data_IF_454210281459
#
_entry.id   IF_454210281459
#
_cell.length_a   1.000
_cell.length_b   1.000
_cell.length_c   1.000
_cell.angle_alpha   90.00
_cell.angle_beta   90.00
_cell.angle_gamma   90.00
#
_symmetry.space_group_name_H-M   'P 1'
#
loop_
_entity.id
_entity.type
_entity.pdbx_description
1 polymer ?
#
# COMPACT_ATOMS: atom_id res chain seq x y z
N UNK A 1 -58.91 49.68 -19.88
CA UNK A 1 -59.44 49.86 -18.32
C UNK A 1 -59.44 48.85 -17.48
N UNK A 2 -58.89 47.91 -16.54
CA UNK A 2 -58.44 48.54 -15.30
C UNK A 2 -57.07 48.23 -14.87
N UNK A 3 -56.24 49.04 -14.52
CA UNK A 3 -55.14 48.98 -13.79
C UNK A 3 -54.68 48.07 -12.65
N UNK A 4 -53.85 47.07 -12.45
CA UNK A 4 -53.60 46.57 -11.23
C UNK A 4 -52.02 46.78 -11.01
N UNK A 5 -51.67 47.24 -9.83
CA UNK A 5 -50.32 47.65 -9.51
C UNK A 5 -49.24 46.66 -9.40
N UNK A 6 -47.88 47.92 -9.60
CA UNK A 6 -46.57 47.30 -9.43
C UNK A 6 -46.05 46.50 -7.75
N UNK A 7 -45.52 45.92 -7.53
CA UNK A 7 -44.54 45.89 -6.45
C UNK A 7 -43.36 45.28 -6.45
N UNK A 8 -42.26 46.23 -6.61
CA UNK A 8 -40.53 46.39 -6.33
C UNK A 8 -39.90 45.91 -5.26
N UNK A 9 -39.91 44.55 -5.84
CA UNK A 9 -38.39 44.69 -4.53
C UNK A 9 -37.42 43.90 -5.12
N UNK A 10 -36.50 45.15 -4.30
CA UNK A 10 -34.80 45.03 -3.82
C UNK A 10 -33.99 43.64 -3.89
N UNK A 11 -32.66 44.20 -4.80
CA UNK A 11 -31.61 43.12 -4.73
C UNK A 11 -31.12 42.54 -3.35
N UNK A 12 -30.89 41.48 -3.15
CA UNK A 12 -29.85 40.72 -2.31
C UNK A 12 -28.75 40.04 -3.22
N UNK A 13 -27.94 40.38 -3.14
CA UNK A 13 -26.64 39.84 -3.79
C UNK A 13 -25.97 38.90 -2.96
N UNK A 14 -26.35 37.34 -3.40
CA UNK A 14 -25.47 36.49 -2.04
C UNK A 14 -24.38 35.94 -3.27
N UNK A 15 -23.57 36.69 -2.65
CA UNK A 15 -22.10 35.41 -3.30
C UNK A 15 -22.06 34.37 -3.01
N UNK A 16 -22.36 33.45 -3.05
CA UNK A 16 -22.27 31.60 -3.22
C UNK A 16 -20.93 31.47 -2.59
N UNK A 17 -20.68 30.97 -1.68
CA UNK A 17 -18.97 30.63 -1.56
C UNK A 17 -18.75 29.52 -2.50
N UNK A 18 -17.36 29.08 -3.19
CA UNK A 18 -16.75 28.01 -4.16
C UNK A 18 -16.81 27.13 -3.22
N UNK A 19 -17.81 26.08 -3.76
CA UNK A 19 -18.12 24.58 -3.85
C UNK A 19 -16.31 23.74 -3.45
N UNK A 20 -16.14 23.71 -2.10
CA UNK A 20 -14.98 22.78 -2.08
C UNK A 20 -15.41 21.90 -2.53
N UNK A 21 -14.68 21.13 -3.89
CA UNK A 21 -14.52 19.77 -4.10
C UNK A 21 -14.51 18.81 -3.20
N UNK A 22 -15.06 17.62 -3.18
CA UNK A 22 -15.17 16.69 -2.03
C UNK A 22 -14.19 16.03 -2.37
N UNK A 23 -13.22 16.20 -1.22
CA UNK A 23 -11.96 15.22 -1.06
C UNK A 23 -12.38 14.03 -1.39
N UNK A 24 -11.92 13.31 -2.65
CA UNK A 24 -12.46 11.81 -2.19
C UNK A 24 -11.27 11.18 -1.38
N UNK A 25 -11.71 10.95 -0.49
CA UNK A 25 -11.16 10.26 0.69
C UNK A 25 -11.59 8.54 -0.22
N UNK A 26 -10.17 8.11 -0.43
CA UNK A 26 -9.66 7.29 -1.38
C UNK A 26 -9.98 6.48 -0.13
N UNK A 27 -10.82 5.99 0.27
CA UNK A 27 -11.05 4.56 1.55
C UNK A 27 -10.65 3.42 0.55
N UNK A 28 -9.32 3.76 0.49
CA UNK A 28 -8.26 1.81 0.20
C UNK A 28 -9.07 0.65 0.84
N UNK A 29 -9.93 0.14 -0.23
CA UNK A 29 -10.54 -1.12 0.37
C UNK A 29 -9.64 -1.92 0.68
N UNK A 30 -9.12 -1.58 2.51
CA UNK A 30 -8.93 -2.92 2.93
C UNK A 30 -9.46 -4.04 3.01
N UNK A 31 -8.88 -4.95 2.24
CA UNK A 31 -9.37 -6.46 1.98
C UNK A 31 -10.45 -6.96 3.14
N UNK A 32 -10.10 -6.51 4.68
CA UNK A 32 -10.79 -6.87 6.29
C UNK A 32 -10.35 -8.07 6.39
N UNK A 33 -9.08 -8.68 5.53
CA UNK A 33 -8.94 -9.88 5.86
C UNK A 33 -7.46 -9.60 6.96
N UNK A 34 -7.50 -10.51 7.55
CA UNK A 34 -5.75 -10.64 8.59
C UNK A 34 -4.81 -10.81 7.85
N UNK A 35 -3.64 -10.02 8.28
CA UNK A 35 -2.51 -10.34 7.26
C UNK A 35 -1.53 -11.40 7.60
N UNK A 36 -1.18 -11.88 5.98
CA UNK A 36 -0.63 -12.97 6.21
C UNK A 36 0.73 -12.84 5.49
N UNK A 37 1.51 -12.72 6.04
CA UNK A 37 3.18 -12.99 5.88
C UNK A 37 3.61 -13.52 6.08
N UNK A 38 4.38 -13.96 4.78
CA UNK A 38 5.32 -15.13 4.47
C UNK A 38 6.66 -14.50 4.06
N UNK A 39 7.51 -15.39 3.90
CA UNK A 39 8.44 -14.98 3.44
C UNK A 39 9.04 -15.82 2.09
N UNK A 40 9.73 -15.02 1.24
CA UNK A 40 10.12 -15.11 -0.17
C UNK A 40 11.24 -15.31 -0.62
N UNK A 41 11.98 -14.23 0.04
CA UNK A 41 13.53 -14.33 -0.47
C UNK A 41 14.27 -13.63 0.82
N UNK A 42 15.55 -13.43 0.81
CA UNK A 42 16.49 -13.14 1.83
C UNK A 42 17.83 -12.60 0.71
N UNK A 43 18.64 -11.82 1.22
CA UNK A 43 20.04 -11.51 1.25
C UNK A 43 20.75 -11.34 2.43
N UNK A 44 22.25 -11.41 2.25
CA UNK A 44 23.40 -11.67 3.09
C UNK A 44 22.53 -10.32 4.81
N UNK A 45 22.13 -8.90 4.54
CA UNK A 45 21.59 -8.24 5.29
C UNK A 45 19.85 -8.39 5.55
N UNK A 46 19.49 -8.52 4.82
CA UNK A 46 17.96 -8.92 5.00
C UNK A 46 16.54 -10.23 4.41
N UNK A 47 15.92 -10.19 5.53
CA UNK A 47 14.98 -11.12 4.98
C UNK A 47 13.46 -9.95 4.49
N UNK A 48 12.88 -10.66 3.42
CA UNK A 48 12.14 -9.81 3.12
C UNK A 48 10.78 -10.98 3.17
N UNK A 49 9.60 -10.64 3.25
CA UNK A 49 8.35 -11.10 4.08
C UNK A 49 7.17 -10.33 2.87
N UNK A 50 6.26 -11.09 2.38
CA UNK A 50 5.17 -10.58 1.41
C UNK A 50 3.65 -10.81 2.66
N UNK A 51 3.09 -10.18 2.05
CA UNK A 51 1.43 -9.86 3.09
C UNK A 51 0.50 -10.90 1.98
N UNK A 52 0.60 -11.62 1.93
CA UNK A 52 -0.49 -12.23 0.30
C UNK A 52 -2.00 -12.12 0.71
N UNK A 53 -2.24 -11.39 2.09
CA UNK A 53 -3.87 -10.86 2.42
C UNK A 53 -4.07 -9.75 1.99
N UNK A 54 -2.42 -9.07 1.27
CA UNK A 54 -2.97 -7.69 0.77
C UNK A 54 -3.17 -6.96 -0.46
N UNK A 55 -3.05 -8.72 -1.35
CA UNK A 55 -2.88 -8.51 -2.74
C UNK A 55 -4.51 -8.05 -3.18
N UNK A 56 -4.58 -6.71 -4.22
CA UNK A 56 -5.22 -5.92 -4.54
C UNK A 56 -5.37 -6.36 -6.39
N UNK A 57 -6.11 -6.71 -6.96
CA UNK A 57 -6.12 -6.77 -8.70
C UNK A 57 -7.15 -5.73 -9.28
N UNK A 58 -6.63 -5.28 -10.27
CA UNK A 58 -7.64 -4.31 -11.15
C UNK A 58 -7.26 -4.36 -12.34
N UNK A 59 -7.69 -5.50 -13.26
CA UNK A 59 -7.70 -5.59 -14.38
C UNK A 59 -6.05 -6.64 -14.77
N UNK A 60 -5.57 -5.93 -15.39
CA UNK A 60 -4.01 -6.47 -15.59
C UNK A 60 -2.99 -5.10 -14.40
N UNK A 61 -3.39 -4.65 -13.86
CA UNK A 61 -2.97 -3.80 -12.64
C UNK A 61 -2.77 -5.09 -11.36
N UNK A 62 -2.08 -4.44 -10.22
CA UNK A 62 -2.04 -5.43 -9.01
C UNK A 62 -0.87 -4.57 -8.08
N UNK A 63 -1.52 -4.98 -6.99
CA UNK A 63 -0.64 -4.49 -5.43
C UNK A 63 -0.84 -5.23 -4.21
N UNK A 64 0.44 -5.38 -4.09
CA UNK A 64 0.89 -6.25 -2.77
C UNK A 64 1.98 -5.76 -1.62
N UNK A 65 1.65 -5.48 -0.28
CA UNK A 65 2.57 -5.32 0.93
C UNK A 65 4.30 -6.22 0.81
N UNK A 66 4.97 -6.12 0.89
CA UNK A 66 6.28 -6.15 1.30
C UNK A 66 7.19 -6.14 2.19
N UNK A 67 7.45 -6.56 3.29
CA UNK A 67 8.36 -6.20 4.26
C UNK A 67 9.83 -6.56 4.28
N UNK A 68 10.39 -5.41 4.82
CA UNK A 68 11.98 -5.53 4.69
C UNK A 68 12.89 -5.54 5.84
N UNK A 69 12.99 -7.21 6.73
CA UNK A 69 13.23 -6.62 7.94
C UNK A 69 14.96 -7.02 8.35
N UNK A 70 15.65 -6.24 9.03
CA UNK A 70 17.26 -6.92 8.54
C UNK A 70 17.27 -7.73 9.44
N UNK A 71 18.46 -8.80 9.35
CA UNK A 71 18.98 -9.98 10.11
C UNK A 71 19.92 -9.01 11.21
N UNK A 72 20.33 -8.02 11.32
CA UNK A 72 21.44 -7.30 12.02
C UNK A 72 20.66 -7.42 13.66
N UNK A 73 19.15 -7.16 13.71
CA UNK A 73 18.54 -6.77 14.62
C UNK A 73 18.74 -7.73 15.95
N UNK A 74 19.00 -7.09 17.09
CA UNK A 74 18.68 -7.50 18.41
C UNK A 74 17.45 -8.20 18.45
N UNK A 75 17.49 -9.17 19.52
CA UNK A 75 16.25 -9.92 19.92
C UNK A 75 15.25 -8.37 20.67
N UNK A 76 13.99 -8.25 20.08
CA UNK A 76 13.18 -7.20 20.71
C UNK A 76 13.01 -5.94 20.06
N UNK A 77 14.00 -5.74 19.05
CA UNK A 77 14.05 -4.85 18.08
C UNK A 77 13.10 -5.17 16.83
N UNK A 78 12.16 -4.18 16.64
CA UNK A 78 10.91 -4.74 15.58
C UNK A 78 10.97 -3.99 14.46
N UNK A 79 12.24 -2.72 14.31
CA UNK A 79 12.39 -2.03 13.34
C UNK A 79 12.38 -2.65 12.02
N UNK A 80 11.41 -2.07 10.96
CA UNK A 80 11.33 -2.60 9.43
C UNK A 80 11.00 -1.67 8.66
N UNK A 81 11.35 -1.79 7.64
CA UNK A 81 10.20 -1.32 6.01
C UNK A 81 9.13 -1.78 5.78
N UNK A 82 8.06 -1.29 5.83
CA UNK A 82 6.74 -1.60 4.72
C UNK A 82 6.42 -1.01 3.96
N UNK A 83 6.81 -1.71 2.42
CA UNK A 83 6.41 -1.19 0.88
C UNK A 83 5.10 -1.77 0.50
N UNK A 84 4.18 -0.79 -0.15
CA UNK A 84 3.87 -0.67 -0.78
C UNK A 84 4.23 -1.24 -2.26
N UNK A 85 4.09 -2.28 -3.12
CA UNK A 85 4.34 -2.36 -4.47
C UNK A 85 2.88 -2.57 -5.62
N UNK A 86 3.18 -2.07 -6.55
CA UNK A 86 2.26 -1.66 -7.91
C UNK A 86 2.58 -2.98 -8.71
N UNK A 87 2.38 -3.82 -9.31
CA UNK A 87 2.45 -4.58 -10.33
C UNK A 87 1.93 -4.25 -11.61
N UNK A 88 2.27 -3.85 -12.85
CA UNK A 88 1.73 -4.33 -13.73
C UNK A 88 2.27 -5.40 -14.98
N UNK A 89 1.29 -6.44 -14.59
CA UNK A 89 0.95 -8.20 -14.82
C UNK A 89 1.61 -8.37 -16.38
N UNK A 90 1.45 -7.82 -17.17
CA UNK A 90 1.71 -7.76 -18.70
C UNK A 90 2.56 -7.32 -19.07
N UNK A 91 2.93 -6.14 -18.46
CA UNK A 91 3.95 -4.89 -18.88
C UNK A 91 5.11 -5.77 -18.70
N UNK A 92 5.71 -6.47 -17.19
CA UNK A 92 6.35 -6.83 -16.77
C UNK A 92 6.83 -5.74 -16.02
N UNK A 93 6.63 -4.67 -15.63
CA UNK A 93 7.23 -3.51 -14.52
C UNK A 93 6.17 -3.37 -13.32
N UNK A 94 7.11 -2.91 -12.39
CA UNK A 94 6.86 -2.63 -10.68
C UNK A 94 7.25 -1.16 -10.37
N UNK A 95 6.49 -0.79 -9.51
CA UNK A 95 7.03 0.06 -8.60
C UNK A 95 6.76 -0.15 -7.30
N UNK A 96 7.49 0.95 -6.38
CA UNK A 96 6.84 1.19 -4.94
C UNK A 96 6.16 2.17 -5.15
N UNK A 97 4.76 2.21 -4.19
CA UNK A 97 3.59 3.53 -4.69
C UNK A 97 3.64 4.27 -3.18
N UNK A 98 3.97 3.29 -1.70
CA UNK A 98 4.33 3.75 -0.69
C UNK A 98 5.47 2.94 0.17
N UNK A 99 5.74 3.74 0.81
CA UNK A 99 6.55 3.18 1.98
C UNK A 99 6.54 3.81 3.27
N UNK A 100 6.89 2.80 4.56
CA UNK A 100 6.16 3.07 5.36
C UNK A 100 7.27 2.63 6.83
N UNK A 101 8.29 3.09 7.29
CA UNK A 101 8.79 2.86 8.69
C UNK A 101 8.36 2.09 9.71
N UNK A 102 8.68 1.28 10.50
CA UNK A 102 8.45 0.79 11.36
C UNK A 102 8.58 1.20 12.71
N UNK A 103 9.08 1.43 13.34
CA UNK A 103 9.90 1.42 14.86
C UNK A 103 10.11 0.78 15.76
N UNK A 104 11.03 0.62 16.80
CA UNK A 104 11.45 -0.27 17.43
C UNK A 104 10.13 -0.95 18.08
N UNK A 105 9.48 0.06 18.65
CA UNK A 105 8.00 -0.61 19.42
C UNK A 105 7.06 -1.27 18.20
N UNK A 106 7.21 -1.19 17.15
CA UNK A 106 6.01 -2.05 16.09
C UNK A 106 5.38 -1.10 15.87
N UNK A 107 5.39 0.27 16.24
CA UNK A 107 4.51 1.17 15.88
C UNK A 107 5.11 1.75 14.41
N UNK A 108 4.32 2.24 13.29
CA UNK A 108 4.30 2.98 12.08
C UNK A 108 4.65 4.40 11.89
N UNK A 109 6.32 4.89 12.33
CA UNK A 109 6.20 6.00 12.39
C UNK A 109 5.75 6.97 11.39
N UNK A 110 6.05 6.72 10.38
CA UNK A 110 5.55 7.57 8.82
C UNK A 110 5.48 6.61 8.06
N UNK A 111 4.53 6.99 6.70
CA UNK A 111 4.28 6.29 6.04
C UNK A 111 3.98 7.50 4.56
N UNK A 112 4.90 7.34 3.78
CA UNK A 112 5.24 8.12 2.24
C UNK A 112 5.09 7.65 1.75
N UNK A 113 4.53 8.78 0.08
CA UNK A 113 4.46 7.73 -1.32
C UNK A 113 5.91 8.05 -1.83
N UNK A 114 6.10 7.35 -2.65
CA UNK A 114 8.20 6.71 -2.74
C UNK A 114 7.14 7.31 -4.42
N UNK A 115 6.89 8.22 -5.21
CA UNK A 115 6.87 8.73 -6.04
C UNK A 115 7.79 8.10 -7.44
N UNK A 116 7.69 6.44 -7.40
CA UNK A 116 8.99 5.97 -8.37
C UNK A 116 7.94 5.96 -9.35
N UNK A 117 8.99 5.71 -10.55
CA UNK A 117 8.38 5.31 -11.70
C UNK A 117 7.92 3.99 -12.48
N UNK A 118 7.39 3.58 -12.96
CA UNK A 118 7.39 2.13 -13.57
C UNK A 118 8.45 1.88 -14.42
N UNK A 119 8.82 0.96 -13.66
CA UNK A 119 10.23 0.14 -14.50
C UNK A 119 9.85 -1.63 -14.34
N UNK A 120 10.43 -1.75 -15.54
CA UNK A 120 10.56 -3.36 -16.11
C UNK A 120 11.35 -4.13 -14.76
N UNK A 121 10.53 -4.95 -14.75
CA UNK A 121 11.41 -6.11 -13.21
C UNK A 121 11.96 -7.08 -14.05
N UNK A 122 13.21 -7.17 -13.87
CA UNK A 122 14.34 -7.78 -14.45
C UNK A 122 13.93 -9.64 -13.73
N UNK A 123 14.13 -10.59 -14.67
CA UNK A 123 13.85 -11.52 -14.53
C UNK A 123 14.51 -12.43 -13.35
N UNK A 124 14.27 -13.43 -12.50
CA UNK A 124 15.18 -13.56 -11.34
C UNK A 124 15.89 -12.52 -10.02
N UNK A 125 14.85 -11.16 -10.21
CA UNK A 125 14.94 -9.96 -9.25
C UNK A 125 13.87 -9.89 -7.99
N UNK A 126 14.21 -9.35 -7.16
CA UNK A 126 13.25 -9.16 -6.44
C UNK A 126 12.22 -8.33 -6.80
N UNK A 127 12.30 -8.07 -7.51
CA UNK A 127 11.07 -6.85 -8.70
C UNK A 127 9.99 -7.83 -9.14
N UNK A 128 10.81 -8.38 -9.34
CA UNK A 128 9.81 -10.02 -10.40
C UNK A 128 9.60 -10.58 -9.92
N UNK A 129 10.09 -11.57 -8.69
CA UNK A 129 9.12 -12.02 -7.65
C UNK A 129 8.05 -11.24 -6.79
N UNK A 130 8.43 -10.25 -6.59
CA UNK A 130 7.05 -8.98 -6.12
C UNK A 130 6.22 -9.11 -7.48
N UNK A 131 6.16 -9.13 -8.34
CA UNK A 131 4.94 -8.96 -9.65
C UNK A 131 4.69 -10.37 -9.58
N UNK A 132 5.53 -11.65 -9.85
CA UNK A 132 4.82 -12.45 -10.07
C UNK A 132 3.63 -13.26 -9.00
N UNK A 133 4.23 -13.16 -7.50
CA UNK A 133 3.04 -13.15 -6.52
C UNK A 133 2.38 -12.05 -6.87
N UNK A 134 2.21 -10.58 -6.71
CA UNK A 134 0.96 -10.40 -6.49
C UNK A 134 0.04 -10.41 -7.82
N UNK A 135 1.17 -11.25 -8.84
CA UNK A 135 0.03 -11.14 -10.25
C UNK A 135 -0.43 -12.88 -9.84
N UNK A 136 -0.15 -13.97 -8.84
CA UNK A 136 -0.69 -14.85 -8.85
C UNK A 136 0.32 -16.21 -9.63
N UNK A 137 0.89 -16.01 -10.62
CA UNK A 137 2.17 -17.14 -10.77
C UNK A 137 2.93 -17.69 -10.05
N UNK A 138 3.05 -17.35 -8.80
CA UNK A 138 4.15 -17.98 -7.62
C UNK A 138 3.43 -17.74 -6.65
N UNK A 139 3.85 -18.98 -5.52
CA UNK A 139 4.27 -18.65 -4.22
C UNK A 139 4.69 -18.71 -3.23
N UNK A 140 4.68 -17.97 -2.12
CA UNK A 140 6.12 -18.10 -1.56
C UNK A 140 6.20 -19.50 -0.21
N UNK A 141 6.81 -18.54 0.73
CA UNK A 141 6.93 -19.99 1.40
C UNK A 141 5.70 -20.66 2.49
N UNK A 142 5.44 -21.72 2.88
CA UNK A 142 3.81 -22.55 3.38
C UNK A 142 3.67 -21.72 4.75
N UNK A 143 4.44 -21.06 5.55
CA UNK A 143 4.83 -20.54 6.66
C UNK A 143 4.56 -19.30 6.86
N UNK A 144 3.05 -19.12 7.21
CA UNK A 144 2.47 -17.88 7.33
C UNK A 144 2.42 -17.19 9.09
N UNK A 145 2.40 -15.80 9.13
CA UNK A 145 2.41 -14.98 10.47
C UNK A 145 1.54 -14.14 10.23
N UNK A 146 0.51 -13.92 11.22
CA UNK A 146 0.01 -12.49 11.13
C UNK A 146 0.10 -11.35 11.79
N UNK A 147 1.66 -11.32 11.53
CA UNK A 147 2.50 -10.05 11.77
C UNK A 147 3.73 -10.26 11.41
N UNK A 148 4.34 -9.17 11.12
CA UNK A 148 6.10 -9.03 11.55
C UNK A 148 6.51 -9.58 12.58
N UNK A 149 5.60 -8.46 13.20
CA UNK A 149 6.64 -9.18 15.10
C UNK A 149 6.03 -10.68 15.77
N UNK A 150 5.01 -11.26 14.92
CA UNK A 150 5.10 -12.96 15.74
C UNK A 150 6.31 -13.01 14.49
N UNK A 151 6.44 -13.14 13.09
CA UNK A 151 7.56 -13.89 12.71
C UNK A 151 9.33 -13.28 13.27
N UNK A 152 9.33 -12.21 13.89
CA UNK A 152 10.48 -11.57 14.60
C UNK A 152 10.62 -12.63 16.07
N UNK A 153 9.27 -12.55 16.77
CA UNK A 153 9.49 -13.08 17.89
C UNK A 153 9.28 -14.96 17.34
N UNK A 154 8.96 -15.31 16.62
CA UNK A 154 9.09 -17.06 16.38
C UNK A 154 11.05 -17.07 16.03
N UNK A 155 11.84 -16.01 16.29
CA UNK A 155 12.90 -16.73 15.60
C UNK A 155 13.40 -16.53 14.11
N UNK A 156 12.52 -15.74 13.37
CA UNK A 156 13.01 -15.25 11.74
C UNK A 156 12.79 -16.56 11.43
N UNK A 157 12.56 -17.46 11.45
CA UNK A 157 12.21 -18.89 10.72
C UNK A 157 11.87 -19.01 8.62
#
# INVERSE_FOLDING_TARGET
MTFATAALAILIGGLAPAGAAPSQDVEMLSSGAPAEWRRFSESDSSTYLVDMASIVRNGDDASIRVARVSKRLAPGEYRHTVDQFGARCRAGETRVETSSDVADDGVTADTFAADEPWTPAPVNSLDDAVREMACGETEPSRQSFDSIRAWIDAGRP
#
